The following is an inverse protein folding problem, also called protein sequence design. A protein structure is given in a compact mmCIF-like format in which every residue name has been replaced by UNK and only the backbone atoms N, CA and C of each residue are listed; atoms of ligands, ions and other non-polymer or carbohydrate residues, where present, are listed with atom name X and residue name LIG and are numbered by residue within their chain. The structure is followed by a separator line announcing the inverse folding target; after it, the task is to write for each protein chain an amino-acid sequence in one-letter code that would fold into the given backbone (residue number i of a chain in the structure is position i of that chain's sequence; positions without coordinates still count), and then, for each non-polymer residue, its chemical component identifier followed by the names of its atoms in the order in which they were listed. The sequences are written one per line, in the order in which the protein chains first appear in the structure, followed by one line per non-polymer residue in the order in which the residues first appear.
data_IF_930816845049
#
_entry.id   IF_930816845049
#
_cell.length_a   1.000
_cell.length_b   1.000
_cell.length_c   1.000
_cell.angle_alpha   90.00
_cell.angle_beta   90.00
_cell.angle_gamma   90.00
#
_symmetry.space_group_name_H-M   'P 1'
#
loop_
_entity.id
_entity.type
_entity.pdbx_description
1 polymer ?
#
# COMPACT_ATOMS: atom_id res chain seq x y z
N UNK A 1 -23.99 6.54 -3.34
CA UNK A 1 -22.80 7.18 -3.78
C UNK A 1 -22.45 6.31 -5.28
N UNK A 2 -21.32 7.15 -5.96
CA UNK A 2 -20.69 6.10 -7.09
C UNK A 2 -19.27 6.47 -6.89
N UNK A 3 -18.91 5.29 -7.09
CA UNK A 3 -17.27 4.72 -7.14
C UNK A 3 -17.22 5.15 -8.34
N UNK A 4 -15.83 5.73 -8.47
CA UNK A 4 -15.17 6.38 -9.80
C UNK A 4 -14.24 5.21 -10.00
N UNK A 5 -13.28 4.49 -9.44
CA UNK A 5 -12.07 3.41 -9.83
C UNK A 5 -11.72 2.94 -8.42
N UNK A 6 -11.36 1.58 -8.78
CA UNK A 6 -10.70 0.87 -7.87
C UNK A 6 -8.65 0.63 -7.88
N UNK A 7 -8.58 0.64 -6.65
CA UNK A 7 -6.84 0.23 -7.28
C UNK A 7 -6.70 -1.18 -6.90
N UNK A 8 -5.90 -2.11 -7.16
CA UNK A 8 -6.26 -3.31 -5.98
C UNK A 8 -4.64 -3.44 -5.80
N UNK A 9 -4.18 -3.54 -4.31
CA UNK A 9 -2.79 -3.44 -3.92
C UNK A 9 -2.76 -4.81 -2.95
N UNK A 10 -3.72 -5.44 -3.27
CA UNK A 10 -3.56 -7.30 -2.75
C UNK A 10 -2.68 -7.94 -2.81
N UNK A 11 -1.13 -7.47 -3.62
CA UNK A 11 -0.21 -8.25 -4.09
C UNK A 11 1.38 -7.52 -3.65
N UNK A 12 0.76 -6.21 -3.38
CA UNK A 12 2.06 -5.56 -2.90
C UNK A 12 2.95 -5.80 -2.29
N UNK A 13 2.79 -6.59 -1.00
CA UNK A 13 3.59 -7.34 -0.58
C UNK A 13 3.29 -8.93 -0.54
N UNK A 14 4.32 -9.32 -1.24
CA UNK A 14 3.74 -10.80 -1.66
C UNK A 14 3.75 -11.88 -0.57
N UNK A 15 2.65 -12.98 -0.43
CA UNK A 15 2.30 -13.72 0.79
C UNK A 15 3.35 -14.63 1.30
N UNK A 16 4.39 -15.06 0.09
CA UNK A 16 5.32 -15.77 0.70
C UNK A 16 6.32 -15.06 2.18
N UNK A 17 6.56 -13.62 1.51
CA UNK A 17 7.19 -12.70 2.35
C UNK A 17 6.61 -12.50 3.50
N UNK A 18 5.13 -12.70 3.53
CA UNK A 18 4.54 -12.08 4.71
C UNK A 18 4.95 -12.88 5.70
N UNK A 19 4.80 -14.28 5.86
CA UNK A 19 5.05 -15.09 6.53
C UNK A 19 6.30 -15.06 7.56
N UNK A 20 7.81 -14.70 6.29
CA UNK A 20 8.66 -14.34 7.28
C UNK A 20 8.65 -13.59 8.24
N UNK A 21 8.17 -12.33 8.24
CA UNK A 21 8.64 -11.49 8.78
C UNK A 21 6.94 -11.49 9.77
N UNK A 22 5.99 -11.95 10.07
CA UNK A 22 4.65 -12.03 10.66
C UNK A 22 3.80 -10.62 10.50
N UNK A 23 4.28 -10.60 8.98
CA UNK A 23 3.57 -8.93 8.51
C UNK A 23 1.48 -9.48 8.60
N UNK A 24 0.72 -8.73 8.65
CA UNK A 24 -0.42 -9.12 8.49
C UNK A 24 -1.13 -8.17 7.47
N UNK A 25 -2.48 -7.47 7.25
CA UNK A 25 -2.94 -7.22 6.69
C UNK A 25 -2.66 -5.51 6.01
N UNK A 26 -2.79 -5.14 4.44
CA UNK A 26 -2.34 -3.53 4.24
C UNK A 26 -2.75 -2.65 4.86
N UNK A 27 -2.64 -1.39 5.75
CA UNK A 27 -3.12 -0.58 6.75
C UNK A 27 -2.21 0.56 6.60
N UNK A 28 -2.27 1.54 6.54
CA UNK A 28 -2.12 2.74 6.28
C UNK A 28 -1.39 3.46 5.06
N UNK A 29 -2.33 4.38 4.64
CA UNK A 29 -2.09 5.39 3.26
C UNK A 29 -2.18 6.62 3.81
N UNK A 30 -1.03 7.12 2.95
CA UNK A 30 -0.16 8.64 3.59
C UNK A 30 -0.79 9.40 1.99
N UNK A 31 -0.52 10.46 1.99
CA UNK A 31 -0.78 11.62 0.86
C UNK A 31 0.44 12.70 1.72
N UNK A 32 1.40 12.86 0.77
CA UNK A 32 2.53 13.50 0.76
C UNK A 32 2.05 15.01 -0.09
N UNK A 33 1.23 15.85 0.93
CA UNK A 33 0.65 17.41 -0.60
C UNK A 33 2.28 17.90 -0.45
N UNK A 34 3.57 18.23 -0.14
CA UNK A 34 4.30 18.82 -0.71
C UNK A 34 5.28 18.12 -1.75
N UNK A 35 5.32 17.28 -1.50
CA UNK A 35 5.53 16.34 -2.81
C UNK A 35 4.36 15.56 -3.87
N UNK A 36 3.85 16.11 -3.31
CA UNK A 36 2.85 14.93 -4.52
C UNK A 36 2.65 13.23 -4.75
N UNK A 37 2.95 12.48 -3.05
CA UNK A 37 3.31 11.32 -3.42
C UNK A 37 2.67 10.67 -2.03
N UNK A 38 1.82 9.34 -2.82
CA UNK A 38 1.23 8.14 -1.94
C UNK A 38 2.02 7.27 -1.62
N UNK A 39 1.85 7.14 -0.28
CA UNK A 39 2.35 6.12 0.76
C UNK A 39 1.48 5.12 0.87
N UNK A 40 2.14 3.73 0.91
CA UNK A 40 1.17 2.48 1.51
C UNK A 40 2.25 1.49 2.13
N UNK A 41 0.88 1.28 3.33
CA UNK A 41 2.25 0.16 3.91
C UNK A 41 1.18 -0.91 4.90
N UNK A 42 1.49 -1.53 5.43
CA UNK A 42 0.96 -2.29 6.30
C UNK A 42 1.19 -3.02 7.72
N UNK A 43 0.42 -3.85 8.17
CA UNK A 43 0.22 -3.87 9.77
C UNK A 43 1.78 -4.78 9.97
N UNK A 44 3.02 -4.43 10.24
CA UNK A 44 4.32 -5.07 10.64
C UNK A 44 4.71 -5.44 8.82
N UNK A 45 5.00 -4.91 7.98
CA UNK A 45 4.88 -4.80 6.95
C UNK A 45 6.62 -4.21 6.88
N UNK A 46 7.81 -4.80 6.88
CA UNK A 46 8.86 -4.28 6.95
C UNK A 46 9.34 -2.67 6.12
N UNK A 47 8.37 -2.68 4.93
CA UNK A 47 8.71 -1.53 4.36
C UNK A 47 7.42 -0.29 3.93
N UNK A 48 7.96 0.68 3.55
CA UNK A 48 6.80 1.73 2.97
C UNK A 48 7.15 1.90 1.51
N UNK A 49 5.82 1.78 0.75
CA UNK A 49 5.97 1.98 -0.61
C UNK A 49 5.14 3.13 -1.25
N UNK A 50 6.58 3.80 -1.59
CA UNK A 50 5.71 5.23 -2.62
C UNK A 50 5.03 3.98 -3.62
N UNK A 51 3.48 5.01 -4.30
CA UNK A 51 3.28 4.31 -5.25
C UNK A 51 2.58 5.43 -6.47
N UNK A 52 2.55 5.33 -7.43
CA UNK A 52 1.84 6.02 -8.53
C UNK A 52 0.88 5.18 -9.29
N UNK A 53 -0.05 6.29 -9.37
CA UNK A 53 -1.82 5.93 -10.21
C UNK A 53 -1.04 6.05 -11.67
N UNK A 54 -1.10 5.60 -12.39
CA UNK A 54 -1.01 5.96 -14.07
C UNK A 54 -2.82 5.59 -14.67
N UNK A 55 -2.89 6.26 -15.42
CA UNK A 55 -4.20 6.09 -16.53
C UNK A 55 -3.73 5.23 -17.51
#
# INVERSE_FOLDING_TARGET
GKVNSYVDLTRLYPEAKRREVNADVLNGIAWDQNGGRIFVTGKRWPGLYEIEIIE
#
